data_IF_033538008644
#
_entry.id   IF_033538008644
#
_cell.length_a   1.000
_cell.length_b   1.000
_cell.length_c   1.000
_cell.angle_alpha   90.00
_cell.angle_beta   90.00
_cell.angle_gamma   90.00
#
_symmetry.space_group_name_H-M   'P 1'
#
loop_
_entity.id
_entity.type
_entity.pdbx_description
1 polymer ?
#
# COMPACT_ATOMS: atom_id res chain seq x y z
N UNK A 1 36.51 -16.00 -56.54
CA UNK A 1 35.37 -17.19 -56.16
C UNK A 1 36.01 -18.25 -56.00
N UNK A 2 35.69 -18.92 -54.41
CA UNK A 2 34.42 -18.08 -53.31
C UNK A 2 34.32 -19.97 -53.03
N UNK A 3 34.48 -19.74 -51.59
CA UNK A 3 33.57 -21.11 -51.07
C UNK A 3 34.17 -22.15 -50.00
N UNK A 4 34.84 -22.55 -48.96
CA UNK A 4 34.13 -21.89 -47.56
C UNK A 4 34.38 -22.72 -46.79
N UNK A 5 35.31 -21.75 -45.51
CA UNK A 5 35.90 -22.74 -44.33
C UNK A 5 34.53 -23.68 -43.78
N UNK A 6 33.93 -24.43 -43.76
CA UNK A 6 33.04 -25.32 -43.15
C UNK A 6 33.50 -26.26 -42.41
N UNK A 7 34.35 -26.62 -41.94
CA UNK A 7 35.31 -27.84 -41.46
C UNK A 7 35.50 -27.68 -39.93
N UNK A 8 35.07 -26.47 -39.54
CA UNK A 8 35.31 -26.38 -38.33
C UNK A 8 34.50 -25.82 -37.59
N UNK A 9 33.19 -25.68 -37.36
CA UNK A 9 32.03 -25.20 -37.40
C UNK A 9 31.45 -26.35 -36.86
N UNK A 10 31.85 -27.61 -37.40
CA UNK A 10 30.61 -28.74 -37.08
C UNK A 10 31.68 -29.81 -36.16
N UNK A 11 32.80 -29.84 -35.70
CA UNK A 11 33.32 -30.24 -34.78
C UNK A 11 33.21 -29.50 -33.26
N UNK A 12 32.81 -28.35 -33.19
CA UNK A 12 32.93 -27.81 -32.23
C UNK A 12 30.68 -27.89 -31.69
N UNK A 13 30.15 -27.84 -32.55
CA UNK A 13 28.86 -28.06 -32.33
C UNK A 13 28.41 -29.59 -31.66
N UNK A 14 29.21 -30.66 -32.15
CA UNK A 14 29.09 -31.79 -31.50
C UNK A 14 30.02 -32.43 -30.45
N UNK A 15 30.98 -31.50 -30.17
CA UNK A 15 31.33 -31.43 -28.39
C UNK A 15 30.53 -30.66 -27.65
N UNK A 16 29.91 -29.85 -28.26
CA UNK A 16 28.76 -29.21 -27.14
C UNK A 16 27.43 -29.95 -26.82
N UNK A 17 27.02 -30.52 -28.00
CA UNK A 17 25.74 -31.61 -27.64
C UNK A 17 26.60 -32.60 -26.76
N UNK A 18 27.54 -33.04 -26.71
CA UNK A 18 27.96 -34.09 -25.92
C UNK A 18 28.06 -33.76 -24.45
N UNK A 19 28.60 -32.40 -24.24
CA UNK A 19 28.41 -31.52 -22.98
C UNK A 19 27.49 -31.55 -22.62
N UNK A 20 26.38 -30.82 -23.26
CA UNK A 20 24.69 -30.57 -23.06
C UNK A 20 24.38 -31.67 -22.53
N UNK A 21 24.50 -33.10 -23.39
CA UNK A 21 24.08 -34.36 -22.54
C UNK A 21 24.00 -34.64 -21.30
N UNK A 22 25.70 -34.53 -20.84
CA UNK A 22 26.41 -34.69 -19.23
C UNK A 22 25.76 -33.63 -18.92
N UNK A 23 25.61 -32.47 -18.99
CA UNK A 23 25.60 -31.78 -17.87
C UNK A 23 24.02 -31.03 -18.07
N UNK A 24 22.92 -32.01 -18.72
CA UNK A 24 21.34 -31.68 -19.11
C UNK A 24 20.47 -31.60 -17.61
N UNK A 25 21.44 -33.11 -16.96
CA UNK A 25 20.87 -33.15 -15.83
C UNK A 25 20.78 -31.94 -14.37
N UNK A 26 21.89 -31.28 -14.65
CA UNK A 26 22.58 -30.30 -14.03
C UNK A 26 22.21 -28.87 -13.84
N UNK A 27 21.74 -28.64 -15.49
CA UNK A 27 21.01 -27.61 -15.92
C UNK A 27 19.65 -27.58 -15.72
N UNK A 28 18.67 -28.59 -15.36
CA UNK A 28 17.19 -29.52 -14.97
C UNK A 28 17.35 -28.88 -13.62
N UNK A 29 18.11 -29.48 -12.97
CA UNK A 29 18.08 -29.33 -11.48
C UNK A 29 18.44 -27.85 -10.73
N UNK A 30 18.88 -27.55 -11.41
CA UNK A 30 19.17 -25.54 -11.78
C UNK A 30 17.83 -24.19 -11.77
N UNK A 31 17.40 -25.11 -13.21
CA UNK A 31 16.22 -24.51 -13.33
C UNK A 31 15.08 -24.59 -12.41
N UNK A 32 14.88 -25.92 -11.88
CA UNK A 32 14.37 -26.12 -11.30
C UNK A 32 14.38 -25.65 -9.63
N UNK A 33 15.35 -25.83 -9.06
CA UNK A 33 15.55 -24.65 -7.93
C UNK A 33 15.31 -23.70 -8.01
N UNK A 34 15.80 -23.04 -9.14
CA UNK A 34 15.21 -21.41 -9.74
C UNK A 34 13.60 -21.18 -9.62
N UNK A 35 13.33 -22.29 -10.57
CA UNK A 35 12.02 -22.20 -10.09
C UNK A 35 10.57 -22.48 -9.07
N UNK A 36 11.27 -23.20 -8.27
CA UNK A 36 10.80 -22.88 -6.87
C UNK A 36 11.25 -21.93 -5.97
N UNK A 37 12.27 -21.45 -6.47
CA UNK A 37 12.93 -19.70 -5.97
C UNK A 37 12.03 -18.80 -6.37
N UNK A 38 11.67 -19.05 -7.69
CA UNK A 38 10.37 -17.61 -7.59
C UNK A 38 9.19 -18.34 -7.27
N UNK A 39 8.44 -19.48 -7.52
CA UNK A 39 7.30 -19.49 -6.90
C UNK A 39 7.42 -19.05 -5.56
N UNK A 40 7.88 -19.58 -5.03
CA UNK A 40 8.07 -19.65 -3.75
C UNK A 40 7.87 -18.04 -3.43
N UNK A 41 9.28 -17.26 -4.01
CA UNK A 41 9.09 -15.44 -3.73
C UNK A 41 7.72 -15.06 -4.06
N UNK A 42 7.19 -15.41 -5.20
CA UNK A 42 5.98 -14.79 -5.51
C UNK A 42 4.73 -14.95 -4.17
N UNK A 43 4.11 -16.12 -3.69
CA UNK A 43 3.45 -16.35 -2.46
C UNK A 43 3.55 -15.36 -1.61
N UNK A 44 4.70 -15.02 -1.40
CA UNK A 44 5.31 -14.24 -0.04
C UNK A 44 4.78 -12.93 -0.45
N UNK A 45 4.65 -12.00 -1.52
CA UNK A 45 4.08 -10.97 -2.32
C UNK A 45 3.18 -10.86 -1.92
N UNK A 46 2.15 -11.48 -2.05
CA UNK A 46 0.64 -11.21 -2.13
C UNK A 46 0.41 -11.30 -0.39
N UNK A 47 0.74 -12.44 0.64
CA UNK A 47 0.90 -11.92 1.80
C UNK A 47 1.67 -10.41 2.66
N UNK A 48 2.52 -10.14 1.86
CA UNK A 48 3.45 -8.74 2.41
C UNK A 48 2.73 -8.11 2.10
N UNK A 49 1.78 -7.97 1.03
CA UNK A 49 0.51 -6.80 0.34
C UNK A 49 -0.49 -6.56 1.17
N UNK A 50 -1.01 -8.20 1.61
CA UNK A 50 -2.13 -7.72 2.53
C UNK A 50 -1.98 -7.77 4.04
N UNK A 51 -0.62 -8.00 4.47
CA UNK A 51 -0.29 -7.43 5.88
C UNK A 51 -0.08 -6.09 5.83
N UNK A 52 0.82 -5.47 4.93
CA UNK A 52 1.00 -4.36 4.68
C UNK A 52 -0.53 -3.22 4.84
N UNK A 53 -1.34 -3.52 3.90
CA UNK A 53 -2.58 -3.09 3.59
C UNK A 53 -3.57 -3.21 5.39
N UNK A 54 -3.36 -4.07 6.13
CA UNK A 54 -3.48 -4.16 7.09
C UNK A 54 -3.21 -3.29 8.31
N UNK A 55 -1.83 -3.11 8.01
CA UNK A 55 -1.30 -2.61 8.88
C UNK A 55 -1.64 -0.92 8.85
N UNK A 56 -1.71 -0.14 7.37
CA UNK A 56 -1.97 0.76 7.12
C UNK A 56 -3.24 1.11 7.54
N UNK A 57 -4.14 0.38 7.27
CA UNK A 57 -5.50 0.75 7.81
C UNK A 57 -6.04 0.68 9.22
N UNK A 58 -4.62 -0.14 10.27
CA UNK A 58 -4.55 0.28 11.31
C UNK A 58 -3.98 1.86 11.95
N UNK A 59 -3.64 2.09 11.25
CA UNK A 59 -2.61 3.51 11.33
C UNK A 59 -3.71 4.66 11.03
N UNK A 60 -4.54 4.35 10.09
CA UNK A 60 -5.35 5.34 9.49
C UNK A 60 -6.05 5.77 10.68
N UNK A 61 -6.75 4.63 11.12
CA UNK A 61 -7.60 4.52 12.54
C UNK A 61 -7.31 4.88 13.46
N UNK A 62 -6.02 4.72 13.80
CA UNK A 62 -5.24 5.35 15.21
C UNK A 62 -5.28 6.71 14.79
N UNK A 63 -4.90 7.54 13.78
CA UNK A 63 -4.81 8.62 13.34
C UNK A 63 -6.21 9.47 13.46
N UNK A 64 -7.20 8.98 13.19
CA UNK A 64 -8.64 9.19 13.42
C UNK A 64 -9.02 9.24 14.78
N UNK A 65 -9.11 8.43 15.48
CA UNK A 65 -9.18 8.11 16.64
C UNK A 65 -8.54 9.17 18.14
N UNK A 66 -6.85 9.40 17.69
CA UNK A 66 -6.31 10.56 18.20
C UNK A 66 -6.93 11.86 17.81
N UNK A 67 -7.00 12.31 16.63
CA UNK A 67 -7.92 13.03 16.15
C UNK A 67 -9.27 13.44 16.97
N UNK A 68 -9.95 12.56 16.93
CA UNK A 68 -11.38 12.76 17.73
C UNK A 68 -10.88 12.80 19.38
N UNK A 69 -10.21 12.16 20.34
CA UNK A 69 -9.78 12.32 21.20
C UNK A 69 -9.04 14.11 21.52
N UNK A 70 -8.37 14.68 20.55
CA UNK A 70 -7.74 15.92 20.54
C UNK A 70 -8.63 16.85 20.20
N UNK A 71 -9.72 16.75 19.57
CA UNK A 71 -11.35 17.49 19.48
C UNK A 71 -11.72 17.36 20.68
N UNK A 72 -12.14 16.33 21.22
CA UNK A 72 -12.85 15.84 22.26
C UNK A 72 -12.39 16.62 23.90
N UNK A 73 -10.76 16.44 23.81
CA UNK A 73 -9.87 17.11 24.49
C UNK A 73 -9.80 18.75 24.82
N UNK A 74 -10.21 19.63 23.78
CA UNK A 74 -10.15 21.06 23.42
C UNK A 74 -11.62 20.89 23.34
N UNK A 75 -12.90 20.63 23.28
CA UNK A 75 -14.41 20.58 23.42
C UNK A 75 -13.73 20.94 25.14
N UNK A 76 -13.75 19.46 25.54
CA UNK A 76 -13.89 19.53 27.61
C UNK A 76 -12.64 20.43 27.82
N UNK A 77 -11.53 20.97 27.21
CA UNK A 77 -10.80 22.66 27.83
C UNK A 77 -12.00 23.38 27.61
N UNK A 78 -12.44 24.05 26.92
CA UNK A 78 -13.53 24.69 26.06
C UNK A 78 -14.73 24.78 26.65
N UNK A 79 -15.50 23.92 27.72
CA UNK A 79 -16.57 23.75 28.65
C UNK A 79 -16.46 24.45 29.59
N UNK A 80 -15.04 25.59 29.80
CA UNK A 80 -14.78 26.05 31.17
C UNK A 80 -14.88 27.64 30.11
N UNK A 81 -15.54 27.76 29.33
CA UNK A 81 -15.56 29.27 28.43
C UNK A 81 -17.26 29.37 28.28
N UNK A 82 -17.63 30.35 28.53
CA UNK A 82 -18.98 30.89 28.48
C UNK A 82 -19.12 31.32 27.09
N UNK A 83 -18.51 31.79 26.47
CA UNK A 83 -18.42 31.86 25.02
C UNK A 83 -18.91 30.05 24.05
N UNK A 84 -17.59 29.15 24.48
CA UNK A 84 -17.93 28.25 23.84
C UNK A 84 -19.22 27.34 24.07
N UNK A 85 -19.91 27.61 25.45
CA UNK A 85 -21.18 27.15 25.71
C UNK A 85 -22.17 27.58 24.83
N UNK A 86 -22.24 28.73 24.78
CA UNK A 86 -23.56 29.53 23.63
C UNK A 86 -23.19 29.02 22.15
N UNK A 87 -22.36 28.91 21.70
CA UNK A 87 -21.54 28.52 20.43
C UNK A 87 -22.10 26.75 20.65
N UNK A 88 -21.98 25.67 21.46
CA UNK A 88 -22.67 24.38 21.29
C UNK A 88 -24.07 24.59 21.29
N UNK A 89 -24.28 25.46 22.34
CA UNK A 89 -26.14 25.23 22.24
C UNK A 89 -26.10 25.76 20.95
N UNK A 90 -25.90 26.96 20.56
CA UNK A 90 -26.37 27.37 19.11
C UNK A 90 -26.31 26.16 17.84
N UNK A 91 -25.24 25.12 17.85
CA UNK A 91 -25.24 24.03 16.73
C UNK A 91 -26.04 23.08 17.27
N UNK A 92 -26.09 22.65 18.46
CA UNK A 92 -26.88 21.66 18.79
C UNK A 92 -28.32 21.84 19.23
N UNK A 93 -28.82 22.96 19.67
CA UNK A 93 -30.09 23.03 20.04
C UNK A 93 -31.05 23.88 18.58
N UNK A 94 -30.08 24.49 17.96
CA UNK A 94 -30.78 25.88 17.03
C UNK A 94 -31.60 26.95 17.16
N UNK A 95 -31.19 27.04 18.69
CA UNK A 95 -31.78 27.92 19.40
C UNK A 95 -30.62 29.35 19.77
N UNK A 96 -31.24 30.44 19.65
CA UNK A 96 -30.43 31.47 18.92
C UNK A 96 -30.77 32.38 21.00
N UNK A 97 -29.58 32.72 21.67
CA UNK A 97 -29.93 32.84 22.88
C UNK A 97 -30.51 34.01 23.33
N UNK A 98 -31.43 34.37 24.45
CA UNK A 98 -32.73 35.03 24.43
C UNK A 98 -32.15 36.60 24.85
N UNK A 99 -32.16 37.13 23.86
CA UNK A 99 -31.68 38.48 23.29
C UNK A 99 -30.89 38.70 22.01
N UNK A 100 -31.01 37.79 21.25
CA UNK A 100 -30.56 38.32 20.12
C UNK A 100 -31.39 37.83 18.33
N UNK A 101 -31.51 38.84 17.49
CA UNK A 101 -32.52 38.30 16.82
C UNK A 101 -31.83 37.64 15.58
N UNK A 102 -31.96 36.54 14.91
CA UNK A 102 -31.72 35.97 13.81
C UNK A 102 -32.22 37.07 12.71
N UNK A 103 -31.32 37.81 11.99
CA UNK A 103 -31.62 38.19 11.17
C UNK A 103 -31.46 37.45 9.49
N UNK A 104 -31.88 37.36 8.96
CA UNK A 104 -31.99 36.33 7.63
C UNK A 104 -31.95 37.91 6.68
N UNK A 105 -31.13 37.86 5.85
CA UNK A 105 -30.81 38.60 4.91
C UNK A 105 -31.29 37.87 3.50
N UNK A 106 -32.70 37.98 3.11
CA UNK A 106 -33.30 37.47 2.01
C UNK A 106 -32.70 38.88 0.62
N UNK A 107 -31.70 37.70 -0.06
CA UNK A 107 -31.42 38.55 -1.26
C UNK A 107 -32.22 38.60 -2.31
N UNK A 108 -32.75 39.32 -2.41
CA UNK A 108 -33.71 40.26 -3.73
C UNK A 108 -33.16 39.95 -5.23
#
# INVERSE_FOLDING_TARGET
MGFRDTCGMKSRESSLYIFFFRCWWTILLLLFCYGLYLHAMHEKKELYVDLKGKVDFLEKQLVLARDKREDLLLEIGSQSDPAWIEMLLKKHLGMVPFGQTKVYFDNE
#
